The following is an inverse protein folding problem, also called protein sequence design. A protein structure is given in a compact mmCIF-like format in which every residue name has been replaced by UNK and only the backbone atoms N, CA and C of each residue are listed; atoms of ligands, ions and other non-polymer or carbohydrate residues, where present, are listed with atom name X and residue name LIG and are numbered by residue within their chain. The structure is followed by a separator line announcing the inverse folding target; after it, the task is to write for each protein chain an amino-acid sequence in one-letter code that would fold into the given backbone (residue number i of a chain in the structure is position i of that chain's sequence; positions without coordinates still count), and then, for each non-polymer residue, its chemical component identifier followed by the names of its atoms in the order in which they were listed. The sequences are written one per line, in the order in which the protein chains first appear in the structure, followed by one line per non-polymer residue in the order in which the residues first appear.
data_IF_240899704768
#
_entry.id   IF_240899704768
#
_cell.length_a   1.000
_cell.length_b   1.000
_cell.length_c   1.000
_cell.angle_alpha   90.00
_cell.angle_beta   90.00
_cell.angle_gamma   90.00
#
_symmetry.space_group_name_H-M   'P 1'
#
loop_
_entity.id
_entity.type
_entity.pdbx_description
1 polymer ?
#
# COMPACT_ATOMS: atom_id res chain seq x y z
N UNK A 1 -10.36 7.02 -3.65
CA UNK A 1 -9.18 6.67 -3.90
C UNK A 1 -9.27 4.96 -3.19
N UNK A 2 -8.18 4.61 -4.15
CA UNK A 2 -8.23 3.09 -4.32
C UNK A 2 -6.68 3.20 -2.99
N UNK A 3 -7.04 1.91 -2.08
CA UNK A 3 -5.66 1.62 -1.15
C UNK A 3 -4.77 0.79 -1.80
N UNK A 4 -3.77 0.45 -0.42
CA UNK A 4 -2.74 -0.31 -1.12
C UNK A 4 -3.24 -1.79 -1.39
N UNK A 5 -3.85 -2.38 -0.68
CA UNK A 5 -4.53 -3.87 -0.63
C UNK A 5 -5.08 -3.31 -2.74
N UNK A 6 -6.04 -2.92 -2.58
CA UNK A 6 -6.64 -2.67 -3.84
C UNK A 6 -5.94 -2.79 -4.89
N UNK A 7 -4.93 -1.74 -4.69
CA UNK A 7 -3.88 -1.29 -5.48
C UNK A 7 -3.38 -2.42 -6.36
N UNK A 8 -2.98 -3.39 -5.22
CA UNK A 8 -2.10 -4.24 -5.08
C UNK A 8 -2.84 -5.45 -6.26
N UNK A 9 -4.04 -5.70 -5.66
CA UNK A 9 -4.94 -6.72 -6.54
C UNK A 9 -5.08 -6.23 -7.89
N UNK A 10 -5.16 -4.86 -8.28
CA UNK A 10 -5.13 -4.45 -9.39
C UNK A 10 -4.12 -4.75 -10.12
N UNK A 11 -2.48 -4.71 -9.83
CA UNK A 11 -1.67 -4.93 -9.96
C UNK A 11 -1.08 -6.45 -10.91
N UNK A 12 -1.97 -7.70 -9.58
CA UNK A 12 -1.83 -9.01 -9.83
C UNK A 12 -3.05 -8.91 -10.49
N UNK A 13 -3.80 -8.32 -11.00
CA UNK A 13 -5.18 -9.16 -11.98
C UNK A 13 -6.00 -9.93 -11.24
N UNK A 14 -5.79 -9.99 -9.87
CA UNK A 14 -6.93 -10.97 -9.04
C UNK A 14 -8.28 -9.53 -9.02
N UNK A 15 -9.15 -11.06 -8.47
CA UNK A 15 -10.81 -10.22 -8.61
C UNK A 15 -10.47 -9.64 -7.12
N UNK A 16 -11.26 -8.20 -7.31
CA UNK A 16 -11.16 -7.07 -6.22
C UNK A 16 -12.15 -7.31 -5.15
N UNK A 17 -12.01 -8.27 -4.12
CA UNK A 17 -13.00 -8.47 -3.23
C UNK A 17 -11.90 -8.67 -1.44
N UNK A 18 -12.74 -8.73 -0.27
CA UNK A 18 -12.72 -8.37 0.75
C UNK A 18 -11.54 -9.72 0.80
N UNK A 19 -11.88 -10.38 0.83
CA UNK A 19 -10.71 -12.06 0.50
C UNK A 19 -9.05 -11.65 0.03
N UNK A 20 -9.27 -11.44 -0.89
CA UNK A 20 -8.22 -11.24 -1.96
C UNK A 20 -7.24 -10.06 -1.56
N UNK A 21 -7.96 -8.92 -0.95
CA UNK A 21 -7.24 -7.53 -0.77
C UNK A 21 -5.81 -8.01 0.17
N UNK A 22 -5.94 -8.79 1.14
CA UNK A 22 -5.46 -8.57 2.01
C UNK A 22 -3.81 -9.76 1.88
N UNK A 23 -4.25 -10.99 0.72
CA UNK A 23 -2.96 -11.77 -0.04
C UNK A 23 -2.53 -10.77 -1.06
N UNK A 24 -3.43 -10.25 -1.77
CA UNK A 24 -2.44 -9.25 -2.82
C UNK A 24 -1.84 -8.40 -2.38
N UNK A 25 -1.87 -7.89 -0.99
CA UNK A 25 -1.26 -6.59 -0.29
C UNK A 25 0.15 -7.39 0.25
N UNK A 26 -0.25 -8.54 0.82
CA UNK A 26 1.04 -9.38 1.57
C UNK A 26 1.85 -9.77 0.49
N UNK A 27 1.41 -10.44 -0.72
CA UNK A 27 2.17 -10.87 -2.04
C UNK A 27 3.37 -9.63 -2.15
N UNK A 28 2.93 -8.42 -2.41
CA UNK A 28 3.51 -7.30 -2.77
C UNK A 28 4.41 -6.69 -1.69
N UNK A 29 4.04 -6.92 -0.34
CA UNK A 29 4.98 -6.09 0.78
C UNK A 29 6.05 -7.50 1.15
N UNK A 30 5.86 -8.91 0.76
CA UNK A 30 7.09 -10.03 0.98
C UNK A 30 8.20 -9.57 -0.31
N UNK A 31 7.30 -9.19 -1.24
CA UNK A 31 8.46 -9.01 -2.41
C UNK A 31 9.26 -7.66 -2.63
N UNK A 32 8.79 -6.77 -1.22
CA UNK A 32 9.21 -5.68 -1.03
C UNK A 32 9.35 -4.50 -2.47
N UNK A 33 7.80 -4.65 -2.56
CA UNK A 33 7.11 -3.57 -3.58
C UNK A 33 6.42 -2.57 -3.11
N UNK A 34 5.76 -1.88 -3.75
CA UNK A 34 4.61 -0.75 -2.85
C UNK A 34 3.96 -0.88 -4.59
N UNK A 35 2.57 -0.26 -4.23
CA UNK A 35 1.86 0.15 -5.79
C UNK A 35 2.08 1.57 -5.56
N UNK A 36 1.80 2.42 -6.62
CA UNK A 36 2.04 3.68 -7.07
C UNK A 36 1.75 4.07 -8.26
N UNK A 37 1.49 5.27 -8.35
CA UNK A 37 0.88 5.80 -9.67
C UNK A 37 2.16 6.96 -9.60
N UNK A 38 1.98 7.01 -11.33
CA UNK A 38 2.55 8.64 -11.27
C UNK A 38 2.18 10.11 -10.66
N UNK A 39 2.51 10.92 -10.18
CA UNK A 39 1.90 12.04 -9.95
C UNK A 39 0.90 13.13 -10.55
N UNK A 40 1.32 12.98 -12.16
CA UNK A 40 0.62 13.35 -12.91
C UNK A 40 -0.52 12.32 -14.25
N UNK A 41 -0.60 11.48 -13.32
CA UNK A 41 -0.84 9.90 -14.35
C UNK A 41 -2.43 10.04 -13.55
N UNK A 42 -3.02 8.58 -14.60
CA UNK A 42 -4.28 7.90 -13.53
C UNK A 42 -3.68 7.10 -12.59
N UNK A 43 -4.68 7.52 -11.25
CA UNK A 43 -4.70 6.55 -10.08
C UNK A 43 -4.99 5.46 -9.84
N UNK A 44 -5.54 4.81 -11.34
CA UNK A 44 -6.46 4.01 -11.67
C UNK A 44 -6.26 2.93 -12.46
N UNK A 45 -4.26 3.29 -12.59
CA UNK A 45 -3.63 2.32 -13.06
C UNK A 45 -2.46 1.93 -12.32
N UNK A 46 -2.70 1.51 -11.18
CA UNK A 46 -1.41 1.53 -10.04
C UNK A 46 -0.45 0.48 -10.60
N UNK A 47 0.99 0.82 -10.44
CA UNK A 47 2.08 0.03 -10.92
C UNK A 47 2.59 -0.61 -9.88
N UNK A 48 3.73 -1.60 -9.87
CA UNK A 48 4.82 -2.14 -8.67
C UNK A 48 6.25 -1.72 -8.61
N UNK A 49 6.64 -0.95 -7.66
CA UNK A 49 7.70 -0.34 -7.67
C UNK A 49 8.35 -1.01 -6.26
N UNK A 50 9.92 -1.31 -6.63
CA UNK A 50 10.64 -0.78 -5.02
C UNK A 50 10.55 -0.03 -4.64
N UNK A 51 10.19 -0.25 -3.04
CA UNK A 51 10.30 0.70 -2.32
C UNK A 51 11.33 1.48 -2.32
N UNK A 52 12.36 1.51 -2.28
CA UNK A 52 13.52 2.04 -1.92
C UNK A 52 13.84 3.25 -3.49
N UNK A 53 13.08 2.91 -4.38
CA UNK A 53 12.88 3.70 -5.72
C UNK A 53 11.31 4.73 -5.43
N UNK A 54 10.61 4.58 -5.07
CA UNK A 54 9.45 5.35 -4.71
C UNK A 54 10.25 6.48 -3.44
N UNK A 55 11.02 5.69 -2.76
CA UNK A 55 11.48 6.73 -1.22
C UNK A 55 12.44 7.70 -2.11
N UNK A 56 13.19 6.88 -2.90
CA UNK A 56 13.81 8.01 -3.48
C UNK A 56 13.68 8.93 -4.71
N UNK A 57 12.33 8.98 -5.40
CA UNK A 57 11.52 9.83 -5.82
C UNK A 57 10.23 10.43 -5.34
N UNK A 58 9.59 10.84 -4.64
CA UNK A 58 8.29 10.57 -3.72
C UNK A 58 7.47 11.75 -4.65
N UNK A 59 8.13 12.32 -5.59
CA UNK A 59 7.58 13.36 -6.52
C UNK A 59 6.89 12.72 -7.99
N UNK A 60 7.86 11.63 -8.30
CA UNK A 60 7.32 11.04 -9.53
C UNK A 60 6.47 9.94 -9.08
N UNK A 61 6.64 9.13 -8.29
CA UNK A 61 5.65 7.96 -7.51
C UNK A 61 4.99 8.27 -6.39
N UNK A 62 3.78 8.45 -6.42
CA UNK A 62 2.67 8.74 -5.27
C UNK A 62 2.38 7.40 -5.26
N UNK A 63 2.21 7.01 -3.39
CA UNK A 63 1.62 5.66 -3.44
C UNK A 63 0.15 5.67 -2.87
N UNK A 64 -0.52 4.57 -2.98
CA UNK A 64 -1.95 4.42 -2.14
C UNK A 64 -1.74 4.90 -0.63
N UNK A 65 -2.56 5.58 -0.03
CA UNK A 65 -3.01 5.11 1.18
C UNK A 65 -2.68 3.63 1.61
N UNK A 66 -2.63 3.28 3.18
CA UNK A 66 -2.35 1.39 3.53
C UNK A 66 -4.06 1.85 3.44
N UNK A 67 -4.52 0.64 3.75
CA UNK A 67 -5.87 0.37 4.52
C UNK A 67 -6.08 0.66 5.73
N UNK A 68 -6.97 1.65 6.58
CA UNK A 68 -7.28 1.75 8.06
C UNK A 68 -7.70 0.63 8.86
N UNK A 69 -7.01 -0.58 8.83
CA UNK A 69 -6.84 -1.56 9.81
C UNK A 69 -6.35 -0.81 11.06
N UNK A 70 -7.70 -0.26 11.67
CA UNK A 70 -7.80 -0.10 13.04
C UNK A 70 -6.16 -0.36 13.76
N UNK A 71 -5.97 0.45 14.28
CA UNK A 71 -4.59 0.65 14.87
C UNK A 71 -5.42 0.55 16.48
N UNK A 72 -5.93 -0.27 16.82
CA UNK A 72 -6.08 -0.92 18.30
C UNK A 72 -4.57 -0.37 19.14
N UNK A 73 -4.54 0.33 19.74
CA UNK A 73 -4.03 0.56 21.17
C UNK A 73 -2.83 -0.30 21.19
N UNK A 74 -1.33 0.58 21.10
CA UNK A 74 0.05 0.95 21.85
C UNK A 74 -0.28 2.05 22.54
N UNK A 75 -1.24 2.40 23.37
CA UNK A 75 -1.11 3.31 24.34
C UNK A 75 0.06 3.05 25.49
N UNK A 76 1.08 3.20 24.80
CA UNK A 76 2.05 3.47 26.53
C UNK A 76 1.59 3.47 27.57
N UNK A 77 1.43 2.67 28.57
CA UNK A 77 1.48 2.87 30.06
C UNK A 77 2.61 3.30 30.52
N UNK A 78 3.31 4.17 30.38
CA UNK A 78 4.26 4.78 31.52
C UNK A 78 3.77 5.35 32.64
N UNK A 79 4.02 3.74 33.26
CA UNK A 79 3.74 3.96 34.98
C UNK A 79 5.52 4.94 35.55
N UNK A 80 5.54 6.50 35.46
CA UNK A 80 6.49 7.22 36.50
C UNK A 80 5.83 6.53 37.84
N UNK A 81 6.62 6.08 38.98
CA UNK A 81 6.68 6.16 39.74
C UNK A 81 7.21 5.13 40.52
#
# INVERSE_FOLDING_TARGET
MLTFNQAACMIYGEIQNAENFQSCGRMLKDANLVPTYLHNGDPLRPMAIGKLVQQRNPVVYRSYPEDESQSESEGNHCILL
#
